data_IF_987671419043
#
_entry.id   IF_987671419043
#
_cell.length_a   1.000
_cell.length_b   1.000
_cell.length_c   1.000
_cell.angle_alpha   90.00
_cell.angle_beta   90.00
_cell.angle_gamma   90.00
#
_symmetry.space_group_name_H-M   'P 1'
#
loop_
_entity.id
_entity.type
_entity.pdbx_description
1 polymer ?
#
# COMPACT_ATOMS: atom_id res chain seq x y z
N UNK A 1 52.89 -19.56 12.96
CA UNK A 1 52.67 -18.67 11.49
C UNK A 1 51.47 -17.89 11.63
N UNK A 2 51.40 -17.16 12.10
CA UNK A 2 49.41 -16.72 12.10
C UNK A 2 48.81 -16.56 11.24
N UNK A 3 48.09 -17.48 10.86
CA UNK A 3 46.94 -17.73 9.80
C UNK A 3 46.16 -15.80 10.04
N UNK A 4 46.75 -15.28 8.82
CA UNK A 4 45.68 -13.92 9.26
C UNK A 4 43.91 -14.12 9.26
N UNK A 5 43.72 -13.44 10.32
CA UNK A 5 42.06 -13.77 9.79
C UNK A 5 41.65 -14.42 8.74
N UNK A 6 41.13 -15.14 8.54
CA UNK A 6 39.94 -15.33 7.65
C UNK A 6 39.10 -14.40 7.72
N UNK A 7 38.90 -13.82 6.01
CA UNK A 7 38.57 -12.79 5.55
C UNK A 7 36.83 -13.18 5.81
N UNK A 8 36.60 -14.37 5.37
CA UNK A 8 35.38 -14.94 4.46
C UNK A 8 34.57 -15.64 5.90
N UNK A 9 34.86 -15.71 7.05
CA UNK A 9 34.37 -16.32 8.33
C UNK A 9 33.81 -14.75 8.61
N UNK A 10 34.86 -14.07 8.69
CA UNK A 10 34.56 -12.71 9.63
C UNK A 10 33.25 -11.76 8.59
N UNK A 11 33.21 -11.67 7.15
CA UNK A 11 32.60 -10.94 6.28
C UNK A 11 30.92 -11.49 5.97
N UNK A 12 31.16 -12.85 6.24
CA UNK A 12 29.63 -14.11 6.09
C UNK A 12 28.52 -13.50 7.08
N UNK A 13 28.67 -12.65 7.96
CA UNK A 13 27.48 -11.87 8.48
C UNK A 13 26.90 -11.00 7.74
N UNK A 14 27.56 -9.90 7.01
CA UNK A 14 27.14 -9.09 6.56
C UNK A 14 27.05 -9.15 5.23
N UNK A 15 27.93 -10.39 4.31
CA UNK A 15 27.49 -10.88 3.09
C UNK A 15 26.38 -11.28 3.13
N UNK A 16 25.73 -12.24 4.03
CA UNK A 16 24.10 -13.14 3.89
C UNK A 16 23.38 -11.92 3.72
N UNK A 17 22.82 -11.03 4.76
CA UNK A 17 21.94 -10.17 4.74
C UNK A 17 22.21 -9.23 3.48
N UNK A 18 23.51 -8.95 2.72
CA UNK A 18 23.54 -8.03 1.76
C UNK A 18 23.12 -9.30 0.16
N UNK A 19 23.47 -10.18 0.51
CA UNK A 19 22.90 -11.21 -0.90
C UNK A 19 21.97 -11.14 -0.72
N UNK A 20 20.89 -11.80 0.45
CA UNK A 20 19.49 -11.71 0.39
C UNK A 20 18.69 -10.84 0.05
N UNK A 21 19.26 -9.18 0.43
CA UNK A 21 18.69 -8.49 0.18
C UNK A 21 18.91 -7.77 -1.90
N UNK A 22 19.54 -8.31 -2.17
CA UNK A 22 20.09 -7.92 -3.53
C UNK A 22 18.74 -8.20 -4.77
N UNK A 23 17.66 -9.73 -4.20
CA UNK A 23 17.20 -10.21 -4.91
C UNK A 23 15.54 -8.73 -5.00
N UNK A 24 15.34 -8.71 -3.80
CA UNK A 24 14.38 -7.66 -3.56
C UNK A 24 14.76 -5.75 -4.29
N UNK A 25 15.84 -5.74 -4.11
CA UNK A 25 16.31 -4.44 -4.47
C UNK A 25 16.46 -4.80 -5.82
N UNK A 26 16.67 -5.47 -6.87
CA UNK A 26 16.79 -5.76 -8.11
C UNK A 26 15.09 -5.37 -8.91
N UNK A 27 14.08 -6.47 -8.14
CA UNK A 27 12.70 -6.36 -8.21
C UNK A 27 12.02 -4.59 -7.57
N UNK A 28 12.59 -4.08 -6.97
CA UNK A 28 12.24 -2.95 -6.71
C UNK A 28 12.91 -2.14 -7.94
N UNK A 29 13.87 -2.06 -8.30
CA UNK A 29 14.49 -1.13 -9.42
C UNK A 29 13.79 -1.81 -10.58
N UNK A 30 13.43 -2.43 -11.26
CA UNK A 30 12.72 -3.44 -12.26
C UNK A 30 11.25 -2.84 -11.83
N UNK A 31 10.72 -2.60 -10.91
CA UNK A 31 9.05 -1.87 -10.90
C UNK A 31 9.23 -0.38 -11.08
N UNK A 32 10.33 -0.02 -10.68
CA UNK A 32 10.08 1.50 -10.60
C UNK A 32 10.34 1.73 -12.13
N UNK A 33 11.61 1.16 -12.74
CA UNK A 33 12.11 1.10 -14.18
C UNK A 33 10.82 0.86 -15.13
N UNK A 34 9.94 -0.68 -15.01
CA UNK A 34 8.95 -0.58 -15.58
C UNK A 34 7.97 0.53 -15.17
N UNK A 35 7.21 1.19 -14.00
CA UNK A 35 6.65 2.18 -13.91
C UNK A 35 7.02 3.59 -14.16
N UNK A 36 8.26 4.51 -14.57
CA UNK A 36 8.69 4.94 -15.55
C UNK A 36 8.61 4.99 -16.78
N UNK A 37 8.61 3.77 -17.37
CA UNK A 37 8.99 3.50 -18.90
C UNK A 37 7.19 3.63 -19.41
N UNK A 38 6.63 2.91 -18.70
CA UNK A 38 4.53 3.48 -18.82
C UNK A 38 4.34 5.00 -18.01
N UNK A 39 5.38 5.79 -18.78
CA UNK A 39 4.76 7.19 -17.96
C UNK A 39 4.46 7.46 -16.94
N UNK A 40 4.48 6.87 -15.94
CA UNK A 40 3.66 6.92 -14.38
C UNK A 40 4.85 7.46 -13.69
N UNK A 41 4.36 8.34 -12.90
CA UNK A 41 5.79 9.16 -11.94
C UNK A 41 6.05 8.36 -10.70
N UNK A 42 7.02 7.76 -10.67
CA UNK A 42 6.96 7.38 -9.32
C UNK A 42 6.95 8.75 -8.20
N UNK A 43 6.71 9.64 -7.99
CA UNK A 43 6.81 10.18 -7.19
C UNK A 43 6.46 11.82 -7.20
N UNK A 44 5.42 11.87 -8.02
CA UNK A 44 4.51 13.04 -8.00
C UNK A 44 3.63 13.45 -6.88
N UNK A 45 3.49 14.58 -6.24
CA UNK A 45 2.87 15.44 -5.80
C UNK A 45 1.58 15.51 -6.82
N UNK A 46 0.66 15.12 -6.73
CA UNK A 46 -0.84 15.36 -7.09
C UNK A 46 -1.58 15.86 -6.98
N UNK A 47 -1.66 17.24 -7.25
CA UNK A 47 -3.15 17.74 -6.55
C UNK A 47 -4.44 17.32 -6.42
N UNK A 48 -4.37 16.25 -6.94
CA UNK A 48 -5.51 15.28 -6.96
C UNK A 48 -5.01 13.84 -6.42
N UNK A 49 -4.49 13.58 -5.11
CA UNK A 49 -4.53 12.35 -4.14
C UNK A 49 -5.73 11.93 -3.84
N UNK A 50 -5.47 10.76 -3.93
CA UNK A 50 -6.51 9.74 -3.45
C UNK A 50 -7.58 10.04 -2.27
N UNK A 51 -7.30 11.09 -1.59
CA UNK A 51 -7.61 11.48 -0.36
C UNK A 51 -9.25 12.62 -0.92
N UNK A 52 -8.93 13.65 -1.99
CA UNK A 52 -9.69 13.62 -2.56
C UNK A 52 -10.87 13.37 -3.68
N UNK A 53 -10.23 12.15 -4.13
CA UNK A 53 -10.72 11.49 -5.08
C UNK A 53 -11.89 9.96 -4.05
N UNK A 54 -11.46 10.28 -2.75
CA UNK A 54 -12.36 9.65 -1.52
C UNK A 54 -13.33 10.20 -1.39
N UNK A 55 -13.17 11.45 -0.86
CA UNK A 55 -13.79 12.81 -0.51
C UNK A 55 -15.10 12.59 -1.79
N UNK A 56 -15.03 12.82 -3.15
CA UNK A 56 -15.51 13.42 -4.17
C UNK A 56 -16.43 11.72 -4.75
N UNK A 57 -16.39 10.84 -4.31
CA UNK A 57 -16.86 9.25 -4.25
C UNK A 57 -18.01 9.72 -3.09
N UNK A 58 -17.89 10.41 -1.86
CA UNK A 58 -19.12 10.09 -0.87
C UNK A 58 -18.32 9.79 0.27
N UNK A 59 -16.80 9.48 0.76
CA UNK A 59 -15.98 9.10 1.68
C UNK A 59 -16.13 10.38 2.85
N UNK A 60 -16.17 10.38 3.59
CA UNK A 60 -15.87 11.25 4.59
C UNK A 60 -14.47 10.99 4.86
N UNK A 61 -13.71 12.26 5.44
CA UNK A 61 -12.19 12.65 5.26
C UNK A 61 -11.49 11.67 6.52
N UNK A 62 -11.90 11.61 7.56
CA UNK A 62 -11.62 10.65 8.70
C UNK A 62 -11.72 8.80 7.65
N UNK A 63 -13.17 8.79 7.27
CA UNK A 63 -13.07 7.35 6.52
C UNK A 63 -11.86 7.43 5.36
N UNK A 64 -11.77 8.10 4.36
CA UNK A 64 -10.76 8.46 3.22
C UNK A 64 -9.37 7.79 4.45
N UNK A 65 -9.03 8.91 5.25
CA UNK A 65 -7.61 8.54 5.66
C UNK A 65 -7.81 7.07 6.43
N UNK A 66 -8.56 6.23 6.95
CA UNK A 66 -8.36 5.23 7.34
C UNK A 66 -8.21 4.19 6.10
N UNK A 67 -8.60 4.35 4.85
CA UNK A 67 -8.56 3.59 4.39
C UNK A 67 -7.00 4.00 3.14
N UNK A 68 -6.72 5.13 3.30
CA UNK A 68 -5.41 5.09 2.53
C UNK A 68 -4.10 4.24 3.79
N UNK A 69 -4.54 4.14 4.97
CA UNK A 69 -3.49 3.58 5.85
C UNK A 69 -3.85 2.23 5.88
N UNK A 70 -4.98 1.57 5.28
CA UNK A 70 -5.78 0.66 5.05
C UNK A 70 -4.50 0.01 4.13
N UNK A 71 -4.53 0.43 2.91
CA UNK A 71 -3.95 0.26 1.89
C UNK A 71 -2.51 0.39 1.83
N UNK A 72 -1.97 1.00 2.37
CA UNK A 72 -0.34 1.58 3.04
C UNK A 72 0.12 -0.24 3.52
N UNK A 73 -0.92 -0.06 4.93
CA UNK A 73 -0.82 -1.32 6.36
C UNK A 73 -0.39 -3.08 5.10
N UNK A 74 -1.43 -2.78 4.14
CA UNK A 74 -1.52 -4.09 3.33
C UNK A 74 -0.80 -4.41 2.61
N UNK A 75 0.19 -3.55 1.89
CA UNK A 75 1.06 -3.73 0.91
C UNK A 75 2.47 -3.35 2.07
N UNK A 76 2.87 -2.92 2.91
CA UNK A 76 3.93 -3.10 3.84
C UNK A 76 3.31 -4.48 4.81
N UNK A 77 2.56 -4.84 5.01
CA UNK A 77 2.35 -5.89 6.34
C UNK A 77 2.31 -6.87 4.95
N UNK A 78 2.55 -7.14 4.03
CA UNK A 78 2.59 -8.40 3.05
C UNK A 78 4.11 -8.30 2.45
N UNK A 79 4.94 -7.24 2.24
CA UNK A 79 5.96 -7.32 2.28
C UNK A 79 7.00 -8.05 3.85
N UNK A 80 6.21 -7.60 4.68
CA UNK A 80 7.28 -8.16 5.84
C UNK A 80 6.78 -9.48 5.84
N UNK A 81 5.42 -9.40 5.80
CA UNK A 81 4.55 -11.55 6.03
C UNK A 81 5.21 -12.11 5.03
N UNK A 82 6.15 -11.94 3.75
CA UNK A 82 7.17 -12.93 2.70
C UNK A 82 7.97 -13.33 3.56
N UNK A 83 8.52 -12.34 4.43
CA UNK A 83 10.00 -12.81 5.25
C UNK A 83 9.93 -13.95 6.70
N UNK A 84 8.63 -14.07 6.94
CA UNK A 84 8.15 -15.00 8.31
C UNK A 84 7.25 -16.02 7.78
N UNK A 85 6.31 -16.01 6.96
CA UNK A 85 5.63 -17.31 6.35
C UNK A 85 5.50 -17.47 5.03
N UNK A 86 5.27 -18.43 4.57
CA UNK A 86 5.64 -18.84 3.00
C UNK A 86 4.81 -18.28 2.04
N UNK A 87 5.46 -17.39 0.76
CA UNK A 87 4.69 -16.79 -0.03
C UNK A 87 3.43 -17.11 -0.49
N UNK A 88 2.91 -18.66 -0.21
CA UNK A 88 1.44 -18.73 -0.70
C UNK A 88 0.93 -18.22 0.17
N UNK A 89 0.49 -18.28 1.48
CA UNK A 89 -0.24 -17.61 2.48
C UNK A 89 -0.17 -16.05 2.23
N UNK A 90 0.69 -15.46 2.23
CA UNK A 90 0.88 -14.01 2.19
C UNK A 90 0.53 -13.74 1.09
N UNK A 91 0.39 -14.46 -0.47
CA UNK A 91 -0.31 -13.77 -1.25
C UNK A 91 -1.91 -14.04 -0.95
N UNK A 92 -2.01 -15.37 -0.45
CA UNK A 92 -3.66 -15.50 -0.30
C UNK A 92 -4.29 -14.15 0.83
N UNK A 93 -3.11 -14.10 1.93
CA UNK A 93 -3.78 -12.74 2.50
C UNK A 93 -3.64 -11.56 1.86
N UNK A 94 -2.52 -11.28 0.71
CA UNK A 94 -2.93 -9.70 0.00
C UNK A 94 -4.04 -10.26 -0.94
N UNK A 95 -4.59 -11.19 -1.56
CA UNK A 95 -5.78 -11.38 -2.72
C UNK A 95 -7.11 -10.96 -1.64
N UNK A 96 -7.02 -11.32 -0.64
CA UNK A 96 -8.01 -11.65 0.54
C UNK A 96 -7.90 -9.79 1.28
N UNK A 97 -7.38 -9.50 1.47
CA UNK A 97 -7.32 -7.61 2.01
C UNK A 97 -7.24 -6.92 0.64
N UNK A 98 -6.58 -6.93 -0.75
CA UNK A 98 -7.03 -6.20 -1.40
C UNK A 98 -8.35 -6.74 -1.77
N UNK A 99 -9.17 -7.91 -1.95
CA UNK A 99 -10.67 -7.68 -2.09
C UNK A 99 -11.55 -6.90 -1.12
N UNK A 100 -11.12 -6.93 -0.09
CA UNK A 100 -11.95 -6.10 1.29
C UNK A 100 -11.73 -4.84 0.79
N UNK A 101 -10.71 -4.17 0.84
CA UNK A 101 -10.05 -2.91 -0.18
C UNK A 101 -11.02 -2.48 -1.13
N UNK A 102 -11.18 -3.49 -2.28
CA UNK A 102 -11.82 -2.61 -3.40
C UNK A 102 -14.08 -2.45 -2.90
N UNK A 103 -13.96 -3.62 -1.81
CA UNK A 103 -15.22 -3.22 -1.54
C UNK A 103 -15.31 -2.49 -0.59
N UNK A 104 -14.33 -1.87 0.36
CA UNK A 104 -14.78 -0.99 1.50
C UNK A 104 -14.50 1.15 0.60
N UNK A 105 -13.83 1.02 -0.62
CA UNK A 105 -13.78 2.22 -1.51
C UNK A 105 -15.07 2.35 -1.94
N UNK A 106 -16.12 1.08 -2.51
CA UNK A 106 -16.88 1.25 -3.19
C UNK A 106 -18.12 1.26 -2.77
N UNK A 107 -18.50 1.37 -0.89
CA UNK A 107 -19.04 1.49 -0.30
C UNK A 107 -19.13 2.83 0.49
N UNK A 108 -19.45 4.34 -0.29
CA UNK A 108 -19.47 5.41 0.55
C UNK A 108 -19.94 5.81 2.14
N UNK A 109 -19.65 6.30 2.85
CA UNK A 109 -20.52 6.14 3.84
C UNK A 109 -21.24 7.53 3.86
N UNK A 110 -21.26 8.57 3.00
CA UNK A 110 -22.52 9.57 3.47
C UNK A 110 -23.79 8.73 2.24
N UNK A 111 -24.56 8.90 3.37
CA UNK A 111 -25.48 9.04 2.61
C UNK A 111 -26.13 9.96 1.72
N UNK A 112 -26.10 10.90 0.70
CA UNK A 112 -26.76 11.64 -0.06
C UNK A 112 -28.29 11.97 0.52
N UNK A 113 -28.87 11.18 1.52
CA UNK A 113 -29.94 11.06 1.67
C UNK A 113 -31.19 12.04 2.64
N UNK A 114 -30.34 14.04 2.82
CA UNK A 114 -31.14 14.60 3.46
C UNK A 114 -31.24 15.94 3.02
N UNK A 115 -30.60 16.25 2.59
CA UNK A 115 -30.88 18.18 1.64
C UNK A 115 -31.65 17.96 0.28
N UNK A 116 -32.38 17.33 -0.11
CA UNK A 116 -32.91 17.57 -1.10
C UNK A 116 -34.53 17.02 -0.50
N UNK A 117 -34.69 16.28 0.22
CA UNK A 117 -36.08 15.72 1.12
C UNK A 117 -36.39 17.10 2.51
N UNK A 118 -35.50 17.36 2.99
CA UNK A 118 -35.29 19.31 3.53
C UNK A 118 -36.23 20.38 3.02
N UNK A 119 -35.83 20.09 1.74
CA UNK A 119 -36.27 21.01 0.83
C UNK A 119 -37.95 20.87 0.10
N UNK A 120 -37.89 19.52 -0.13
CA UNK A 120 -39.12 19.06 -0.40
C UNK A 120 -40.24 18.80 0.42
N UNK A 121 -40.08 18.83 1.93
CA UNK A 121 -41.13 18.47 3.18
C UNK A 121 -41.08 20.16 3.54
N UNK A 122 -40.66 21.29 3.29
CA UNK A 122 -41.44 22.43 3.83
C UNK A 122 -41.29 22.70 5.07
N UNK A 123 -40.62 22.12 5.98
CA UNK A 123 -40.20 22.01 7.63
C UNK A 123 -39.39 23.19 7.99
N UNK A 124 -39.79 24.01 7.62
CA UNK A 124 -39.56 25.47 8.31
C UNK A 124 -41.19 26.26 7.91
N UNK A 125 -42.19 25.85 8.53
CA UNK A 125 -42.79 26.51 9.27
C UNK A 125 -43.39 26.20 10.33
#
# INVERSE_FOLDING_TARGET
>A
MVAGPALLPTLLPLIIPLAVMAIPLIDLVMAVIRRTRAGKNPFSPDKQHLHHRLLEMGHSQIRAAFLMYAWTGLIAGTAVAVAFIPFVYAAIGFVIGLGILIWAVKRPSVSKATSTDLMRTGAVR
#
